data_IF_053711153264
#
_entry.id   IF_053711153264
#
_cell.length_a   1.000
_cell.length_b   1.000
_cell.length_c   1.000
_cell.angle_alpha   90.00
_cell.angle_beta   90.00
_cell.angle_gamma   90.00
#
_symmetry.space_group_name_H-M   'P 1'
#
loop_
_entity.id
_entity.type
_entity.pdbx_description
1 polymer ?
#
# COMPACT_ATOMS: atom_id res chain seq x y z
N UNK A 1 26.17 -24.85 -9.70
CA UNK A 1 25.92 -23.25 -9.46
C UNK A 1 24.56 -23.07 -9.87
N UNK A 2 24.04 -22.34 -8.56
CA UNK A 2 22.53 -22.10 -8.42
C UNK A 2 21.93 -21.32 -9.97
N UNK A 3 21.14 -21.74 -10.89
CA UNK A 3 20.45 -21.40 -11.56
C UNK A 3 20.28 -19.65 -11.48
N UNK A 4 20.41 -18.63 -12.51
CA UNK A 4 20.12 -17.24 -12.18
C UNK A 4 18.33 -17.55 -12.66
N UNK A 5 17.62 -16.77 -11.86
CA UNK A 5 16.05 -16.95 -11.99
C UNK A 5 15.73 -15.85 -12.96
N UNK A 6 14.82 -16.80 -14.11
CA UNK A 6 13.84 -15.96 -14.79
C UNK A 6 13.26 -14.76 -14.37
N UNK A 7 13.26 -13.31 -14.89
CA UNK A 7 12.64 -12.26 -14.09
C UNK A 7 12.09 -11.54 -15.43
N UNK A 8 10.90 -11.02 -14.88
CA UNK A 8 10.38 -9.82 -15.68
C UNK A 8 10.02 -9.04 -15.09
N UNK A 9 9.81 -7.26 -15.12
CA UNK A 9 9.75 -6.54 -14.15
C UNK A 9 8.36 -5.73 -15.25
N UNK A 10 8.07 -4.89 -14.76
CA UNK A 10 6.62 -3.92 -14.93
C UNK A 10 6.75 -2.70 -13.88
N UNK A 11 6.24 -1.69 -14.98
CA UNK A 11 5.94 -0.02 -13.84
C UNK A 11 6.02 0.70 -14.67
N UNK A 12 5.15 1.31 -14.59
CA UNK A 12 4.28 2.77 -16.07
C UNK A 12 4.80 3.62 -15.45
N UNK A 13 6.12 3.81 -15.12
CA UNK A 13 6.85 5.29 -15.13
C UNK A 13 8.51 4.54 -16.08
N UNK A 14 8.26 5.08 -17.13
CA UNK A 14 9.54 4.79 -18.05
C UNK A 14 10.38 4.49 -17.88
N UNK A 15 11.36 5.80 -17.11
CA UNK A 15 12.40 5.90 -16.37
C UNK A 15 12.77 5.00 -15.33
N UNK A 16 11.64 4.89 -14.47
CA UNK A 16 12.27 3.87 -13.31
C UNK A 16 12.12 2.34 -13.90
N UNK A 17 11.07 1.92 -15.12
CA UNK A 17 11.42 0.76 -15.84
C UNK A 17 12.83 0.57 -16.21
N UNK A 18 13.25 1.48 -16.83
CA UNK A 18 14.62 1.08 -17.76
C UNK A 18 16.07 1.70 -16.35
N UNK A 19 15.64 2.35 -15.82
CA UNK A 19 16.94 2.22 -14.62
C UNK A 19 17.00 0.42 -13.47
N UNK A 20 15.56 0.31 -13.83
CA UNK A 20 15.76 -0.92 -12.54
C UNK A 20 16.54 -2.38 -13.90
N UNK A 21 15.84 -2.52 -14.87
CA UNK A 21 16.13 -3.04 -15.95
C UNK A 21 18.03 -2.85 -16.24
N UNK A 22 18.27 -1.74 -16.43
CA UNK A 22 19.53 -1.76 -16.73
C UNK A 22 20.42 -1.60 -15.75
N UNK A 23 20.37 -1.58 -14.27
CA UNK A 23 20.51 -2.56 -13.29
C UNK A 23 20.82 -3.62 -13.39
N UNK A 24 19.52 -4.46 -12.92
CA UNK A 24 19.50 -5.92 -12.94
C UNK A 24 20.57 -6.50 -14.19
N UNK A 25 19.99 -6.14 -15.42
CA UNK A 25 21.60 -6.23 -16.92
C UNK A 25 22.91 -6.01 -16.21
N UNK A 26 23.25 -5.26 -15.87
CA UNK A 26 24.41 -4.95 -14.80
C UNK A 26 24.90 -6.10 -14.27
N UNK A 27 23.89 -6.66 -13.14
CA UNK A 27 24.25 -7.60 -12.15
C UNK A 27 24.10 -8.86 -13.11
N UNK A 28 23.97 -9.41 -14.30
CA UNK A 28 23.68 -10.42 -14.70
C UNK A 28 22.63 -11.28 -14.90
N UNK A 29 21.60 -10.59 -14.45
CA UNK A 29 20.11 -11.32 -13.60
C UNK A 29 19.26 -11.36 -15.15
N UNK A 30 18.69 -12.44 -15.21
CA UNK A 30 17.98 -12.94 -16.98
C UNK A 30 16.26 -12.69 -16.72
N UNK A 31 17.04 -10.95 -17.27
CA UNK A 31 15.24 -10.34 -17.49
C UNK A 31 14.86 -11.09 -18.89
N UNK A 32 13.70 -11.60 -18.88
CA UNK A 32 12.90 -12.51 -20.18
C UNK A 32 11.77 -11.41 -20.24
N UNK A 33 11.33 -10.49 -20.04
CA UNK A 33 10.57 -9.70 -20.98
C UNK A 33 9.98 -8.17 -19.63
N UNK A 34 9.81 -7.00 -20.20
CA UNK A 34 9.09 -6.24 -18.91
C UNK A 34 7.94 -5.38 -20.19
N UNK A 35 7.50 -5.11 -19.08
CA UNK A 35 6.12 -4.19 -19.45
C UNK A 35 5.58 -2.84 -18.80
N UNK A 36 5.16 -2.42 -19.58
CA UNK A 36 4.74 -0.72 -19.29
C UNK A 36 3.42 -0.03 -18.43
N UNK A 37 2.57 -1.70 -18.17
CA UNK A 37 1.26 -2.10 -17.35
C UNK A 37 1.04 -2.63 -16.63
N UNK A 38 0.21 -3.11 -16.20
CA UNK A 38 -0.08 -4.44 -15.38
C UNK A 38 -1.04 -4.99 -16.13
N UNK A 39 -1.76 -5.16 -16.88
CA UNK A 39 -2.17 -5.82 -18.00
C UNK A 39 -0.93 -6.51 -19.13
N UNK A 40 -0.42 -5.92 -19.29
CA UNK A 40 1.09 -6.52 -20.02
C UNK A 40 2.08 -7.35 -19.06
N UNK A 41 2.17 -6.60 -18.18
CA UNK A 41 2.73 -7.80 -16.84
C UNK A 41 2.17 -9.00 -16.66
N UNK A 42 0.47 -9.05 -16.45
CA UNK A 42 -0.33 -10.39 -16.32
C UNK A 42 0.13 -10.99 -16.97
N UNK A 43 0.20 -10.50 -18.83
CA UNK A 43 0.15 -11.42 -19.53
C UNK A 43 1.81 -11.95 -19.63
N UNK A 44 2.47 -11.86 -19.75
CA UNK A 44 3.93 -11.75 -19.68
C UNK A 44 4.53 -12.89 -18.43
N UNK A 45 3.69 -12.82 -17.54
CA UNK A 45 3.86 -14.22 -16.34
C UNK A 45 2.86 -15.24 -17.21
N UNK A 46 1.50 -14.84 -17.36
CA UNK A 46 0.93 -16.08 -18.27
C UNK A 46 1.69 -17.14 -19.25
N UNK A 47 2.37 -15.93 -19.78
CA UNK A 47 3.07 -16.41 -21.61
C UNK A 47 4.89 -17.47 -21.05
N UNK A 48 5.37 -16.31 -20.20
CA UNK A 48 6.48 -17.01 -20.11
C UNK A 48 6.79 -17.78 -18.88
N UNK A 49 5.77 -17.74 -17.58
CA UNK A 49 5.74 -18.20 -16.67
C UNK A 49 7.46 -18.15 -15.87
N UNK A 50 7.64 -16.86 -15.54
CA UNK A 50 9.27 -16.45 -14.93
C UNK A 50 9.03 -17.33 -13.37
N UNK A 51 10.27 -17.21 -12.87
CA UNK A 51 10.29 -17.56 -11.55
C UNK A 51 10.26 -16.41 -10.88
N UNK A 52 10.21 -15.01 -11.07
CA UNK A 52 10.37 -13.86 -9.84
C UNK A 52 9.71 -12.84 -11.18
N UNK A 53 8.50 -12.03 -10.85
CA UNK A 53 7.90 -11.48 -10.84
C UNK A 53 8.47 -9.75 -10.20
N UNK A 54 9.02 -8.72 -10.75
CA UNK A 54 8.97 -7.48 -9.79
C UNK A 54 7.92 -6.52 -10.68
N UNK A 55 6.86 -6.21 -9.84
CA UNK A 55 5.95 -5.33 -9.96
C UNK A 55 6.15 -4.37 -9.50
N UNK A 56 5.51 -2.76 -10.07
CA UNK A 56 5.10 -1.56 -9.26
C UNK A 56 3.58 -1.70 -8.76
N UNK A 57 3.45 -1.35 -7.73
CA UNK A 57 1.98 -1.44 -7.27
C UNK A 57 0.83 -1.01 -7.82
N UNK A 58 1.30 0.46 -8.38
CA UNK A 58 0.57 1.69 -9.19
C UNK A 58 0.72 1.49 -10.52
N UNK A 59 -0.37 0.48 -11.59
CA UNK A 59 0.03 0.54 -12.92
C UNK A 59 -1.43 0.78 -13.45
N UNK A 60 -1.92 1.13 -14.45
CA UNK A 60 -2.60 1.36 -15.53
C UNK A 60 -3.45 -0.10 -15.42
N UNK A 61 -4.46 -0.53 -15.79
CA UNK A 61 -5.68 -1.84 -15.90
C UNK A 61 -5.86 -2.27 -14.91
N UNK A 62 -4.52 -3.07 -14.27
CA UNK A 62 -4.56 -3.81 -12.80
C UNK A 62 -2.82 -3.36 -12.30
N UNK A 63 -2.91 -3.84 -10.97
CA UNK A 63 -2.48 -3.38 -9.94
C UNK A 63 -1.41 -4.64 -10.08
N UNK A 64 -0.02 -4.10 -9.23
CA UNK A 64 0.92 -5.43 -8.66
C UNK A 64 0.10 -5.96 -7.62
N UNK A 65 -0.76 -6.26 -7.12
CA UNK A 65 -1.32 -6.75 -6.12
C UNK A 65 -2.87 -7.49 -6.08
N UNK A 66 -3.62 -6.41 -7.48
CA UNK A 66 -4.30 -7.84 -8.56
C UNK A 66 -3.54 -8.76 -9.19
N UNK A 67 -2.65 -8.15 -10.04
CA UNK A 67 -1.92 -9.20 -10.38
C UNK A 67 -1.41 -10.41 -9.35
N UNK A 68 -1.06 -10.47 -8.10
CA UNK A 68 -0.95 -11.07 -7.45
C UNK A 68 -1.59 -12.13 -6.83
N UNK A 69 -2.69 -11.46 -6.59
CA UNK A 69 -4.38 -12.22 -6.31
C UNK A 69 -4.47 -13.22 -7.29
N UNK A 70 -4.77 -12.30 -8.65
CA UNK A 70 -5.04 -13.39 -9.85
C UNK A 70 -3.72 -14.48 -9.82
N UNK A 71 -2.35 -14.49 -9.92
CA UNK A 71 -1.88 -15.77 -9.98
C UNK A 71 -1.82 -16.31 -8.70
N UNK A 72 -2.24 -16.26 -7.19
CA UNK A 72 -2.45 -17.50 -6.04
C UNK A 72 -4.04 -17.87 -6.58
N UNK A 73 -5.17 -17.32 -7.35
CA UNK A 73 -5.85 -18.08 -7.37
C UNK A 73 -5.63 -19.22 -8.77
N UNK A 74 -4.74 -18.56 -9.76
CA UNK A 74 -4.11 -19.14 -10.74
C UNK A 74 -3.61 -20.60 -10.47
N UNK A 75 -3.02 -20.65 -9.26
CA UNK A 75 -2.22 -21.20 -8.86
C UNK A 75 -0.79 -20.82 -9.80
N UNK A 76 -0.15 -19.86 -9.94
CA UNK A 76 0.79 -19.45 -11.32
C UNK A 76 2.07 -19.42 -9.52
N UNK A 77 3.06 -20.70 -10.43
CA UNK A 77 4.24 -20.53 -9.20
C UNK A 77 5.52 -19.26 -9.09
N UNK A 78 5.23 -18.42 -9.61
CA UNK A 78 6.43 -17.12 -10.19
C UNK A 78 6.07 -16.64 -8.76
N UNK A 79 6.73 -16.43 -8.24
CA UNK A 79 7.18 -15.60 -6.83
C UNK A 79 6.94 -13.58 -7.14
N UNK A 80 5.74 -13.21 -6.43
CA UNK A 80 5.72 -11.78 -6.63
C UNK A 80 6.70 -10.85 -5.99
N UNK A 81 7.59 -10.26 -6.23
CA UNK A 81 8.09 -8.93 -6.01
C UNK A 81 7.47 -7.54 -6.21
N UNK A 82 6.70 -7.05 -4.90
CA UNK A 82 6.13 -5.35 -5.05
C UNK A 82 6.75 -4.57 -5.03
N UNK A 83 7.35 -3.30 -5.77
CA UNK A 83 7.94 -2.28 -5.59
C UNK A 83 7.19 -0.85 -5.56
N UNK A 84 7.35 -0.29 -5.04
CA UNK A 84 6.46 0.64 -4.41
C UNK A 84 6.56 2.38 -3.87
N UNK A 85 6.47 3.40 -4.67
CA UNK A 85 6.64 4.65 -3.52
C UNK A 85 5.44 4.65 -2.09
N UNK A 86 4.29 3.63 -1.92
CA UNK A 86 3.41 3.74 -0.68
C UNK A 86 4.26 2.85 0.29
N UNK A 87 3.74 4.10 1.32
CA UNK A 87 4.15 3.78 2.53
C UNK A 87 2.65 3.30 3.24
N UNK A 88 1.90 2.37 3.03
CA UNK A 88 0.21 2.64 3.64
C UNK A 88 0.43 1.43 4.26
N UNK A 89 0.38 1.09 5.40
CA UNK A 89 0.11 -0.28 5.96
C UNK A 89 -0.90 -1.08 5.70
N UNK A 90 -2.02 -0.83 5.10
CA UNK A 90 -3.71 -1.62 3.83
C UNK A 90 -2.56 -2.15 3.35
N UNK A 91 -1.69 -1.69 2.57
CA UNK A 91 -0.93 -2.24 1.06
C UNK A 91 -0.11 -3.64 1.76
N UNK A 92 0.71 -3.30 2.72
CA UNK A 92 2.08 -4.36 3.02
C UNK A 92 1.31 -4.92 3.94
N UNK A 93 -0.20 -4.91 4.54
CA UNK A 93 -0.82 -5.99 5.43
C UNK A 93 -1.99 -7.07 4.45
N UNK A 94 -2.27 -6.16 3.09
CA UNK A 94 -2.43 -7.13 1.99
C UNK A 94 -1.03 -8.11 1.16
N UNK A 95 0.00 -7.85 1.22
CA UNK A 95 0.81 -8.11 0.39
C UNK A 95 1.15 -8.92 1.15
N UNK A 96 1.31 -9.49 2.83
CA UNK A 96 1.32 -10.61 3.55
C UNK A 96 0.56 -11.32 3.66
N UNK A 97 -0.85 -11.03 3.24
CA UNK A 97 -1.94 -12.22 3.04
C UNK A 97 -1.97 -12.94 2.21
N UNK A 98 -1.38 -12.16 0.91
CA UNK A 98 -1.12 -12.60 -0.36
C UNK A 98 0.27 -13.88 -0.28
N UNK A 99 0.73 -13.80 0.45
CA UNK A 99 1.97 -13.89 0.53
C UNK A 99 2.81 -13.81 -0.56
N UNK A 100 3.09 -12.83 -1.07
CA UNK A 100 4.03 -12.14 -1.61
C UNK A 100 5.44 -12.15 -1.23
N UNK A 101 6.49 -12.49 -2.13
CA UNK A 101 7.58 -12.95 -1.54
C UNK A 101 8.44 -11.63 -1.38
N UNK A 102 8.26 -10.74 -1.73
CA UNK A 102 9.92 -9.52 -1.88
C UNK A 102 8.15 -8.03 -1.85
N UNK A 103 8.74 -7.52 -0.84
CA UNK A 103 8.17 -5.85 -0.95
C UNK A 103 8.83 -4.74 -0.45
N UNK A 104 9.51 -3.97 -1.40
CA UNK A 104 10.25 -2.59 -1.24
C UNK A 104 9.77 -1.33 -1.83
N UNK A 105 10.48 -0.48 -0.95
CA UNK A 105 10.38 0.96 -1.32
C UNK A 105 11.50 1.19 -2.39
N UNK A 106 10.33 1.83 -3.43
CA UNK A 106 11.20 2.35 -4.76
C UNK A 106 12.43 3.44 -4.26
N UNK A 107 12.07 4.02 -3.46
CA UNK A 107 13.19 4.65 -2.58
C UNK A 107 15.21 4.08 -2.62
N UNK A 108 14.62 2.76 -2.11
CA UNK A 108 15.65 1.73 -1.82
C UNK A 108 15.56 0.56 -2.66
N UNK A 109 14.76 0.77 -4.10
CA UNK A 109 15.52 -0.59 -4.80
C UNK A 109 17.27 -0.85 -4.62
N UNK A 110 17.58 0.20 -5.55
CA UNK A 110 18.70 -0.02 -5.92
C UNK A 110 19.86 -0.68 -4.65
N UNK A 111 19.52 -0.90 -3.49
CA UNK A 111 20.10 -1.33 -1.96
C UNK A 111 19.37 -2.47 -2.12
N UNK A 112 18.23 -2.99 -1.99
CA UNK A 112 17.61 -3.67 -1.37
C UNK A 112 17.57 -5.04 -2.99
N UNK A 113 17.19 -4.61 -3.57
CA UNK A 113 16.55 -5.37 -4.69
C UNK A 113 17.76 -6.77 -5.04
N UNK A 114 18.48 -6.73 -4.81
CA UNK A 114 20.09 -7.79 -5.42
C UNK A 114 19.44 -8.98 -3.67
N UNK A 115 19.31 -8.58 -2.64
CA UNK A 115 19.14 -9.12 -1.19
C UNK A 115 17.62 -9.78 -1.21
N UNK A 116 16.59 -8.69 -1.98
CA UNK A 116 15.43 -9.78 -2.17
C UNK A 116 15.49 -10.76 -3.37
N UNK A 117 15.86 -10.24 -4.50
CA UNK A 117 16.46 -11.28 -5.56
C UNK A 117 16.81 -13.00 -4.96
N UNK A 118 17.86 -12.75 -4.22
CA UNK A 118 18.47 -14.00 -3.71
C UNK A 118 17.61 -14.53 -2.48
N UNK A 119 17.01 -13.83 -1.48
CA UNK A 119 16.14 -14.44 -0.46
C UNK A 119 14.87 -14.99 -1.42
N UNK A 120 14.33 -14.26 -2.32
CA UNK A 120 12.85 -14.99 -2.90
C UNK A 120 13.26 -16.60 -3.79
N UNK A 121 14.57 -15.76 -4.11
CA UNK A 121 14.61 -17.50 -4.63
C UNK A 121 15.26 -18.29 -4.22
N UNK A 122 15.72 -18.24 -2.89
CA UNK A 122 15.55 -19.57 -2.05
C UNK A 122 14.69 -19.81 -1.51
N UNK A 123 13.51 -19.85 -1.71
CA UNK A 123 11.92 -19.33 -1.25
C UNK A 123 11.90 -19.11 0.39
N UNK A 124 12.56 -17.60 0.65
CA UNK A 124 12.19 -16.82 1.44
C UNK A 124 11.99 -15.56 1.10
N UNK A 125 10.94 -15.32 1.94
CA UNK A 125 10.21 -13.98 1.59
C UNK A 125 10.96 -12.78 2.27
N UNK A 126 10.73 -11.40 1.53
CA UNK A 126 11.73 -10.22 1.59
C UNK A 126 11.05 -9.06 1.68
N UNK A 127 11.00 -8.51 3.16
CA UNK A 127 10.24 -7.29 3.21
C UNK A 127 11.27 -6.32 3.99
N UNK A 128 11.28 -5.14 3.06
CA UNK A 128 11.94 -3.76 3.38
C UNK A 128 11.90 -3.51 4.52
N UNK A 129 12.99 -3.33 5.53
CA UNK A 129 12.75 -2.97 6.98
C UNK A 129 12.90 -1.83 7.05
N UNK A 130 12.72 -1.17 6.27
CA UNK A 130 12.71 0.40 6.06
C UNK A 130 11.24 0.80 6.48
N UNK A 131 10.02 -0.19 5.21
CA UNK A 131 8.71 -0.55 5.75
C UNK A 131 8.67 -0.43 7.10
N UNK A 132 9.15 -1.24 7.44
CA UNK A 132 8.56 -1.47 8.97
C UNK A 132 8.66 -0.61 9.91
N UNK A 133 9.96 0.30 9.73
CA UNK A 133 10.32 1.47 10.26
C UNK A 133 9.02 2.41 9.79
N UNK A 134 9.06 2.44 8.86
CA UNK A 134 8.12 3.75 8.40
C UNK A 134 6.35 3.17 8.70
N UNK A 135 5.80 2.09 8.81
CA UNK A 135 4.67 1.62 9.68
C UNK A 135 4.44 1.95 10.77
N UNK A 136 5.75 1.40 11.64
CA UNK A 136 5.36 1.47 13.02
C UNK A 136 5.64 3.03 13.59
N UNK A 137 6.64 4.08 12.77
CA UNK A 137 5.95 5.40 13.24
C UNK A 137 4.49 5.89 12.72
N UNK A 138 3.83 5.71 11.35
CA UNK A 138 2.96 6.17 10.93
C UNK A 138 1.81 5.49 11.70
N UNK A 139 1.48 4.35 12.39
CA UNK A 139 0.45 3.63 13.45
C UNK A 139 1.14 4.17 14.46
N UNK A 140 1.88 4.24 14.99
CA UNK A 140 2.40 5.05 16.14
C UNK A 140 1.48 6.78 16.31
N UNK A 141 2.04 7.03 15.33
CA UNK A 141 1.31 8.86 15.05
C UNK A 141 -0.01 9.16 14.60
N UNK A 142 -0.97 7.77 13.58
CA UNK A 142 -2.03 7.45 13.75
C UNK A 142 -2.72 7.59 14.95
N UNK A 143 -2.35 6.57 15.70
CA UNK A 143 -2.75 6.44 17.29
C UNK A 143 -2.85 7.03 18.23
N UNK A 144 -1.41 8.01 18.23
CA UNK A 144 -1.87 9.10 18.77
C UNK A 144 -2.58 10.39 19.03
N UNK A 145 -2.63 10.46 17.72
CA UNK A 145 -3.90 11.45 17.23
C UNK A 145 -5.24 10.89 17.50
N UNK A 146 -5.63 9.86 17.07
CA UNK A 146 -6.86 8.93 17.83
C UNK A 146 -7.09 8.75 19.24
N UNK A 147 -5.81 8.71 20.04
CA UNK A 147 -6.38 8.86 21.28
C UNK A 147 -6.19 10.00 22.30
N UNK A 148 -5.65 11.31 21.16
CA UNK A 148 -6.19 12.53 21.68
C UNK A 148 -7.03 13.40 21.38
N UNK A 149 -8.33 12.55 20.97
CA UNK A 149 -9.68 12.53 20.64
C UNK A 149 -10.69 12.16 22.30
N UNK A 150 -11.15 13.46 22.54
CA UNK A 150 -12.24 12.88 23.33
C UNK A 150 -13.45 11.87 23.40
N UNK A 151 -13.71 11.15 24.37
CA UNK A 151 -14.82 10.48 24.18
C UNK A 151 -15.96 10.90 22.98
N UNK A 152 -16.32 12.23 23.52
CA UNK A 152 -17.29 12.61 22.64
C UNK A 152 -17.02 13.14 21.24
N UNK A 153 -15.72 13.63 21.20
CA UNK A 153 -14.87 13.78 19.90
C UNK A 153 -15.10 12.57 19.13
N UNK A 154 -14.65 11.26 19.77
CA UNK A 154 -14.84 10.17 19.12
C UNK A 154 -15.96 9.27 18.74
N UNK A 155 -17.46 9.73 19.54
CA UNK A 155 -19.02 9.74 18.69
C UNK A 155 -19.18 10.42 17.53
N UNK A 156 -18.91 11.53 17.86
CA UNK A 156 -18.91 12.62 16.62
C UNK A 156 -18.54 11.86 15.73
N UNK A 157 -17.21 11.41 15.28
CA UNK A 157 -16.41 11.21 14.65
C UNK A 157 -17.06 10.26 13.56
N UNK A 158 -17.27 8.79 14.69
CA UNK A 158 -17.69 7.67 14.15
C UNK A 158 -19.51 7.94 13.68
N UNK A 159 -20.26 8.85 14.04
CA UNK A 159 -21.43 9.43 13.32
C UNK A 159 -21.40 10.25 11.86
N UNK A 160 -20.05 10.75 11.44
CA UNK A 160 -19.35 11.89 10.53
C UNK A 160 -18.91 10.89 9.55
N UNK A 161 -18.51 9.52 9.89
CA UNK A 161 -18.38 8.50 9.35
C UNK A 161 -19.93 7.97 8.46
N UNK A 162 -20.62 7.58 8.62
CA UNK A 162 -21.79 7.40 8.93
C UNK A 162 -22.80 8.17 7.98
N UNK A 163 -21.94 9.26 7.38
CA UNK A 163 -22.84 10.35 6.57
C UNK A 163 -23.73 10.97 7.39
N UNK A 164 -23.76 10.92 8.72
CA UNK A 164 -24.68 11.81 9.47
C UNK A 164 -24.75 13.55 9.53
N UNK A 165 -26.03 14.26 9.25
CA UNK A 165 -25.28 15.34 9.15
C UNK A 165 -25.43 16.09 10.48
N UNK A 166 -24.60 17.54 11.05
CA UNK A 166 -24.66 17.97 12.15
C UNK A 166 -26.15 17.96 12.98
N UNK A 167 -26.94 18.39 12.07
CA UNK A 167 -28.51 18.25 12.91
C UNK A 167 -28.77 17.11 12.87
N UNK A 168 -28.38 15.78 12.48
CA UNK A 168 -28.95 14.39 13.07
C UNK A 168 -27.69 14.09 14.19
N UNK A 169 -26.76 14.20 14.10
CA UNK A 169 -25.36 14.04 14.79
C UNK A 169 -26.03 14.71 16.83
N UNK A 170 -26.27 16.07 16.19
CA UNK A 170 -26.87 16.85 17.69
C UNK A 170 -28.09 16.66 18.22
N UNK A 171 -29.20 15.88 17.37
CA UNK A 171 -30.56 15.12 17.85
C UNK A 171 -29.89 13.71 18.41
N UNK A 172 -28.99 13.11 17.96
CA UNK A 172 -29.17 11.85 18.20
C UNK A 172 -28.44 12.03 19.27
N UNK A 173 -27.04 12.64 19.77
CA UNK A 173 -26.30 13.18 21.26
C UNK A 173 -27.05 13.74 22.22
N UNK A 174 -28.30 14.59 21.74
CA UNK A 174 -28.77 15.32 22.74
C UNK A 174 -28.00 16.75 22.97
N UNK A 175 -27.36 17.17 21.80
CA UNK A 175 -26.60 18.81 22.60
C UNK A 175 -27.33 19.52 21.00
N UNK A 176 -26.45 20.67 20.92
CA UNK A 176 -27.09 21.45 20.36
C UNK A 176 -25.87 21.77 19.01
N UNK A 177 -26.82 22.28 17.78
CA UNK A 177 -26.07 22.24 16.39
C UNK A 177 -24.41 22.76 16.42
N UNK A 178 -24.78 24.06 17.08
CA UNK A 178 -23.30 24.57 17.93
C UNK A 178 -22.09 23.92 17.90
N UNK A 179 -22.63 23.16 19.21
CA UNK A 179 -21.65 21.91 20.08
C UNK A 179 -20.84 21.07 18.92
N UNK A 180 -21.91 20.78 18.09
CA UNK A 180 -21.24 19.23 17.00
C UNK A 180 -20.38 20.38 16.26
N UNK A 181 -20.51 21.59 15.67
CA UNK A 181 -19.79 22.32 14.64
C UNK A 181 -18.08 22.62 15.75
N UNK A 182 -18.46 23.08 17.10
CA UNK A 182 -17.50 23.02 17.95
C UNK A 182 -16.38 22.01 18.57
N UNK A 183 -17.04 20.72 18.42
CA UNK A 183 -16.35 19.52 18.05
C UNK A 183 -15.94 19.04 16.78
N UNK A 184 -16.26 19.53 15.83
CA UNK A 184 -15.56 19.17 14.42
C UNK A 184 -14.61 20.10 13.98
N UNK A 185 -14.90 21.30 14.51
CA UNK A 185 -13.68 22.15 14.08
C UNK A 185 -12.13 21.50 15.65
N UNK A 186 -12.46 20.83 16.67
CA UNK A 186 -11.25 20.63 17.16
C UNK A 186 -10.76 19.36 16.90
N UNK A 187 -11.62 18.36 16.45
CA UNK A 187 -11.26 17.02 15.51
C UNK A 187 -10.66 17.54 14.45
N UNK A 188 -10.85 18.57 13.74
CA UNK A 188 -9.79 18.86 12.55
C UNK A 188 -8.54 19.04 13.36
N UNK A 189 -8.19 20.44 14.04
CA UNK A 189 -7.29 20.19 14.47
C UNK A 189 -6.70 19.16 15.17
N UNK A 190 -7.41 18.43 16.14
CA UNK A 190 -6.33 17.31 16.46
C UNK A 190 -5.60 16.41 15.89
N UNK A 191 -6.90 16.10 14.56
CA UNK A 191 -6.12 15.42 13.73
C UNK A 191 -5.37 15.53 12.72
N UNK A 192 -5.07 17.39 12.88
CA UNK A 192 -4.12 18.16 11.84
C UNK A 192 -4.52 17.75 10.41
N UNK A 193 -5.95 18.06 10.18
CA UNK A 193 -6.54 18.06 8.86
C UNK A 193 -6.31 19.17 8.39
N UNK A 194 -6.54 19.28 6.58
CA UNK A 194 -6.49 20.66 6.36
C UNK A 194 -7.61 20.89 6.35
N UNK A 195 -8.02 22.33 6.69
CA UNK A 195 -9.77 23.22 6.53
C UNK A 195 -10.06 22.91 5.36
N UNK A 196 -10.20 21.98 4.07
CA UNK A 196 -11.03 21.64 2.79
C UNK A 196 -12.44 20.89 3.43
N UNK A 197 -13.49 21.14 1.94
CA UNK A 197 -14.65 20.51 2.53
C UNK A 197 -14.64 19.01 2.11
N UNK A 198 -15.28 18.55 3.42
CA UNK A 198 -15.60 17.10 3.13
C UNK A 198 -13.64 16.23 3.76
N UNK A 199 -12.97 17.18 4.28
CA UNK A 199 -11.77 16.10 4.66
C UNK A 199 -11.66 15.45 5.84
N UNK A 200 -12.93 16.15 6.88
CA UNK A 200 -13.33 15.39 8.14
C UNK A 200 -13.95 14.01 7.80
N UNK A 201 -14.76 14.55 6.70
CA UNK A 201 -16.00 12.79 6.25
C UNK A 201 -15.10 12.14 5.42
N UNK A 202 -13.81 12.45 4.78
CA UNK A 202 -12.98 11.56 4.07
C UNK A 202 -12.38 10.90 4.93
N UNK A 203 -11.19 11.18 6.05
CA UNK A 203 -10.59 11.01 7.10
C UNK A 203 -11.54 10.05 7.79
N UNK A 204 -12.61 10.05 8.36
CA UNK A 204 -13.60 9.80 9.18
C UNK A 204 -13.94 8.68 8.23
N UNK A 205 -14.24 8.30 7.30
CA UNK A 205 -14.88 7.00 6.59
C UNK A 205 -13.46 5.99 6.07
N UNK A 206 -12.18 6.62 5.88
CA UNK A 206 -11.03 5.64 5.78
C UNK A 206 -10.53 4.62 6.76
N UNK A 207 -10.93 5.59 8.35
CA UNK A 207 -10.59 4.95 9.38
C UNK A 207 -11.54 4.35 10.63
N UNK A 208 -12.99 4.08 9.65
CA UNK A 208 -14.31 3.94 10.42
C UNK A 208 -14.47 2.49 10.99
N UNK A 209 -12.95 1.58 10.77
CA UNK A 209 -12.62 0.28 11.34
C UNK A 209 -11.88 0.20 13.19
N UNK A 210 -11.48 1.81 13.15
CA UNK A 210 -10.82 2.47 14.47
C UNK A 210 -11.54 3.24 15.08
N UNK A 211 -12.70 3.65 14.74
CA UNK A 211 -13.14 4.20 15.66
C UNK A 211 -15.09 3.30 16.11
N UNK A 212 -14.85 2.12 16.42
CA UNK A 212 -15.93 1.16 17.25
C UNK A 212 -15.12 0.48 18.17
#
# INVERSE_FOLDING_TARGET
MKETPSIITADDHPLLLKGLNDFLLEKNYNIIGSGSDGRQAYDLILEKRPDIAILDIQMPHLSGIDIAQKCKIANIKTKIVLITLHKEVELYQKAKELNIFGYILKEFALEEIEICIEKVRDGKSFFSPKIKESIVTTTVEKSDKLNSLTPSERKILNLIAQDKTNKEIASKLFISYRTVEKHRSNIISKLDLEPKTNSLLIWAKEHQNQLI
#
